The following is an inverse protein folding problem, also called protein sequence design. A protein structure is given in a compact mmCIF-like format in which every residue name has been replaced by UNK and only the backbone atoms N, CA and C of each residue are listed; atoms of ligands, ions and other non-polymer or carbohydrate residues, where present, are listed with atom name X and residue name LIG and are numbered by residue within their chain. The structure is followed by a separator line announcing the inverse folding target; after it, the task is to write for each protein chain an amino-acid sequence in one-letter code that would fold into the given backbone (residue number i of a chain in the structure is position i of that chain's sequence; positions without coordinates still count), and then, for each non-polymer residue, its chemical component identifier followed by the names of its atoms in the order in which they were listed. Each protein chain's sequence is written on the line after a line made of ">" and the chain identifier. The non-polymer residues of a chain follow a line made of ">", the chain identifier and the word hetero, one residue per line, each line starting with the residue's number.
data_IF_829736660019
#
_entry.id   IF_829736660019
#
_cell.length_a   1.000
_cell.length_b   1.000
_cell.length_c   1.000
_cell.angle_alpha   90.00
_cell.angle_beta   90.00
_cell.angle_gamma   90.00
#
_symmetry.space_group_name_H-M   'P 1'
#
loop_
_entity.id
_entity.type
_entity.pdbx_description
1 polymer ?
#
# COMPACT_ATOMS: atom_id res chain seq x y z
N UNK A 1 8.73 -19.23 0.10
CA UNK A 1 7.66 -19.98 0.30
C UNK A 1 6.45 -18.91 0.79
N UNK A 2 6.59 -18.10 1.17
CA UNK A 2 5.00 -16.74 0.96
C UNK A 2 4.59 -16.66 -0.09
N UNK A 3 5.49 -16.42 -1.03
CA UNK A 3 4.64 -16.08 -2.13
C UNK A 3 3.83 -17.39 -3.30
N UNK A 4 4.34 -18.43 -2.94
CA UNK A 4 3.91 -19.77 -3.50
C UNK A 4 2.31 -19.43 -2.91
N UNK A 5 1.79 -19.50 -1.90
CA UNK A 5 0.87 -19.71 -1.23
C UNK A 5 0.10 -18.32 -1.64
N UNK A 6 0.90 -17.30 -2.25
CA UNK A 6 -0.47 -15.97 -2.94
C UNK A 6 -0.37 -16.61 -4.32
N UNK A 7 0.65 -17.25 -5.12
CA UNK A 7 0.49 -18.01 -5.63
C UNK A 7 -0.57 -19.11 -6.16
N UNK A 8 -0.73 -19.57 -5.26
CA UNK A 8 -2.17 -20.81 -5.15
C UNK A 8 -2.95 -20.01 -5.07
N UNK A 9 -3.47 -18.71 -4.45
CA UNK A 9 -4.55 -18.48 -3.90
C UNK A 9 -5.43 -17.63 -5.13
N UNK A 10 -4.51 -17.18 -6.66
CA UNK A 10 -4.69 -16.59 -7.34
C UNK A 10 -5.02 -17.77 -8.58
N UNK A 11 -3.86 -18.76 -8.97
CA UNK A 11 -3.87 -19.95 -9.82
C UNK A 11 -5.17 -20.55 -10.44
N UNK A 12 -5.74 -20.37 -11.32
CA UNK A 12 -7.04 -21.62 -11.40
C UNK A 12 -6.55 -23.18 -11.35
N UNK A 13 -5.21 -23.44 -11.45
CA UNK A 13 -4.24 -24.88 -11.50
C UNK A 13 -4.34 -25.20 -9.45
N UNK A 14 -4.74 -24.11 -8.94
CA UNK A 14 -5.31 -24.34 -7.19
C UNK A 14 -5.97 -23.64 -6.96
N UNK A 15 -6.02 -22.99 -5.78
CA UNK A 15 -7.90 -22.39 -4.91
C UNK A 15 -8.28 -20.94 -5.90
N UNK A 16 -7.59 -20.41 -7.31
CA UNK A 16 -8.20 -19.65 -8.15
C UNK A 16 -9.45 -19.76 -8.16
N UNK A 17 -9.55 -20.87 -8.55
CA UNK A 17 -11.13 -21.05 -8.44
C UNK A 17 -12.15 -20.74 -7.83
N UNK A 18 -12.12 -21.15 -6.45
CA UNK A 18 -12.46 -20.90 -5.30
C UNK A 18 -12.90 -19.80 -4.65
N UNK A 19 -11.34 -19.24 -4.72
CA UNK A 19 -10.96 -17.72 -4.22
C UNK A 19 -12.12 -16.73 -4.79
N UNK A 20 -12.35 -15.77 -3.90
CA UNK A 20 -13.29 -15.00 -4.49
C UNK A 20 -12.62 -13.93 -5.23
N UNK A 21 -13.29 -13.21 -6.30
CA UNK A 21 -12.73 -12.33 -7.09
C UNK A 21 -11.92 -11.01 -6.50
N UNK A 22 -12.54 -10.81 -5.63
CA UNK A 22 -12.28 -9.62 -4.93
C UNK A 22 -11.13 -9.57 -4.17
N UNK A 23 -10.77 -10.81 -3.63
CA UNK A 23 -9.62 -11.63 -3.18
C UNK A 23 -8.36 -11.15 -3.93
N UNK A 24 -8.24 -12.37 -4.99
CA UNK A 24 -8.10 -12.43 -5.97
C UNK A 24 -7.40 -10.97 -6.77
N UNK A 25 -8.10 -9.82 -7.03
CA UNK A 25 -8.00 -8.54 -7.41
C UNK A 25 -7.05 -8.04 -6.07
N UNK A 26 -7.09 -8.33 -4.91
CA UNK A 26 -6.11 -8.09 -3.75
C UNK A 26 -4.83 -8.39 -3.82
N UNK A 27 -4.40 -9.33 -3.78
CA UNK A 27 -3.59 -10.58 -3.69
C UNK A 27 -2.71 -9.95 -5.26
N UNK A 28 -3.18 -9.68 -6.45
CA UNK A 28 -2.78 -9.40 -7.56
C UNK A 28 -2.08 -7.61 -7.52
N UNK A 29 -2.92 -7.23 -7.07
CA UNK A 29 -2.64 -5.63 -6.52
C UNK A 29 -1.59 -5.79 -5.93
N UNK A 30 -1.52 -6.07 -4.12
CA UNK A 30 -0.45 -6.25 -3.55
C UNK A 30 0.99 -6.69 -4.21
N UNK A 31 1.32 -7.92 -5.00
CA UNK A 31 1.88 -8.27 -5.80
C UNK A 31 2.76 -7.32 -6.49
N UNK A 32 2.22 -7.22 -7.36
CA UNK A 32 2.09 -5.71 -8.10
C UNK A 32 2.55 -4.16 -7.41
N UNK A 33 2.42 -3.90 -6.16
CA UNK A 33 3.12 -2.79 -5.48
C UNK A 33 4.49 -3.18 -4.78
N UNK A 34 4.53 -4.83 -4.45
CA UNK A 34 5.60 -5.20 -3.91
C UNK A 34 6.86 -5.05 -4.78
N UNK A 35 6.47 -4.97 -6.66
CA UNK A 35 7.24 -5.30 -7.39
C UNK A 35 7.87 -3.70 -7.42
N UNK A 36 7.20 -2.67 -7.22
CA UNK A 36 7.71 -1.23 -6.92
C UNK A 36 7.94 -1.05 -5.36
N UNK A 37 7.84 -1.19 -4.42
CA UNK A 37 7.85 -0.99 -3.57
C UNK A 37 9.86 -1.40 -3.03
N UNK A 38 9.92 -3.25 -3.70
CA UNK A 38 10.95 -3.80 -3.73
C UNK A 38 11.70 -3.99 -4.92
N UNK A 39 12.42 -3.25 -5.80
CA UNK A 39 12.79 -4.15 -6.55
C UNK A 39 14.16 -4.74 -6.77
N UNK A 40 14.49 -4.37 -5.63
CA UNK A 40 15.28 -5.70 -5.02
C UNK A 40 15.12 -7.24 -4.96
N UNK A 41 13.95 -7.23 -4.75
CA UNK A 41 13.52 -8.70 -4.42
C UNK A 41 13.02 -9.53 -5.62
N UNK A 42 13.88 -10.11 -6.60
CA UNK A 42 13.38 -9.95 -7.71
C UNK A 42 12.68 -11.37 -7.80
N UNK A 43 12.13 -12.05 -6.72
CA UNK A 43 11.58 -13.38 -6.87
C UNK A 43 9.80 -12.59 -7.10
N UNK A 44 9.80 -11.77 -6.01
CA UNK A 44 8.39 -11.46 -6.23
C UNK A 44 8.04 -10.72 -7.93
N UNK A 45 8.82 -10.05 -8.62
CA UNK A 45 8.80 -9.81 -10.02
C UNK A 45 8.62 -11.26 -10.74
N UNK A 46 9.54 -12.06 -10.40
CA UNK A 46 9.54 -13.29 -10.97
C UNK A 46 8.11 -13.89 -10.98
N UNK A 47 7.44 -13.78 -9.95
CA UNK A 47 6.29 -14.49 -9.75
C UNK A 47 5.22 -13.85 -10.30
N UNK A 48 5.17 -12.54 -10.28
CA UNK A 48 4.26 -11.59 -10.93
C UNK A 48 4.01 -11.70 -12.29
N UNK A 49 5.33 -11.70 -13.22
CA UNK A 49 5.59 -11.74 -14.94
C UNK A 49 5.04 -12.68 -15.22
N UNK A 50 5.51 -14.13 -13.83
CA UNK A 50 4.97 -15.61 -14.55
C UNK A 50 3.43 -15.34 -14.47
N UNK A 51 2.57 -14.99 -13.38
CA UNK A 51 1.22 -14.99 -13.58
C UNK A 51 0.44 -14.23 -14.72
N UNK A 52 0.79 -13.06 -14.88
CA UNK A 52 0.85 -12.51 -16.24
C UNK A 52 1.04 -13.76 -17.57
N UNK A 53 1.91 -13.90 -17.63
CA UNK A 53 2.42 -14.87 -18.62
C UNK A 53 1.41 -15.74 -18.88
N UNK A 54 0.62 -16.29 -17.65
CA UNK A 54 -0.06 -17.34 -17.82
C UNK A 54 -1.65 -17.01 -17.96
N UNK A 55 -1.71 -15.57 -18.35
CA UNK A 55 -3.05 -15.11 -18.15
C UNK A 55 -4.04 -14.97 -17.42
N UNK A 56 -3.12 -14.86 -15.81
CA UNK A 56 -3.99 -14.98 -14.66
C UNK A 56 -4.01 -13.72 -14.65
N UNK A 57 -3.29 -12.69 -14.69
CA UNK A 57 -3.57 -10.91 -14.74
C UNK A 57 -3.63 -10.71 -16.12
N UNK A 58 -4.99 -10.41 -16.48
CA UNK A 58 -5.46 -9.79 -17.52
C UNK A 58 -5.63 -8.32 -16.92
N UNK A 59 -6.01 -7.71 -16.50
CA UNK A 59 -6.12 -6.24 -15.94
C UNK A 59 -5.61 -6.12 -14.61
N UNK A 60 -4.77 -5.74 -14.45
CA UNK A 60 -4.19 -5.17 -13.43
C UNK A 60 -5.06 -3.61 -12.80
N UNK A 61 -5.46 -4.54 -11.87
CA UNK A 61 -6.55 -3.71 -10.79
C UNK A 61 -5.47 -1.61 -10.93
N UNK A 62 -6.26 -0.79 -11.22
CA UNK A 62 -5.89 -0.08 -10.63
C UNK A 62 -5.25 0.47 -9.53
N UNK A 63 -3.38 1.08 -9.48
CA UNK A 63 -3.59 0.66 -7.31
C UNK A 63 -4.35 2.04 -7.32
N UNK A 64 -4.74 3.46 -7.80
CA UNK A 64 -5.78 4.48 -7.27
C UNK A 64 -7.24 3.92 -7.38
N UNK A 65 -7.70 2.56 -6.95
CA UNK A 65 -9.05 2.31 -6.54
C UNK A 65 -9.23 2.46 -5.47
N UNK A 66 -9.55 3.26 -4.39
CA UNK A 66 -9.64 3.15 -3.13
C UNK A 66 -10.85 2.30 -2.98
N UNK A 67 -10.67 1.15 -2.74
CA UNK A 67 -11.61 0.18 -2.33
C UNK A 67 -11.49 0.60 -0.67
N UNK A 68 -12.85 1.48 -0.65
CA UNK A 68 -13.59 1.66 0.54
C UNK A 68 -14.35 0.69 0.62
N UNK A 69 -14.17 -0.02 1.89
CA UNK A 69 -14.48 -0.44 2.93
C UNK A 69 -13.57 -0.57 3.83
N UNK A 70 -13.52 0.45 4.52
CA UNK A 70 -12.51 0.17 6.38
C UNK A 70 -12.77 -0.87 6.92
N UNK A 71 -12.74 -2.14 6.76
CA UNK A 71 -12.95 -3.32 7.64
C UNK A 71 -12.42 -2.63 8.85
N UNK A 72 -13.25 -2.55 9.67
CA UNK A 72 -12.69 -2.03 11.07
C UNK A 72 -11.93 -3.61 11.90
N UNK A 73 -11.16 -3.84 11.65
CA UNK A 73 -10.26 -4.72 11.71
C UNK A 73 -9.33 -3.41 12.95
N UNK A 74 -9.25 -3.91 14.42
CA UNK A 74 -8.95 -3.16 15.44
C UNK A 74 -7.48 -3.16 14.97
N UNK A 75 -6.66 -2.19 14.44
CA UNK A 75 -5.80 -2.02 13.98
C UNK A 75 -4.72 -2.50 15.55
N UNK A 76 -4.18 -3.33 15.32
CA UNK A 76 -3.20 -4.01 16.16
C UNK A 76 -2.16 -2.78 15.88
N UNK A 77 -1.94 -1.84 16.94
CA UNK A 77 -0.51 -0.85 17.14
C UNK A 77 0.02 -1.25 16.18
N UNK A 78 0.77 -1.53 15.38
CA UNK A 78 2.50 -2.04 15.05
C UNK A 78 2.61 -0.64 14.85
N UNK A 79 3.35 0.29 15.83
CA UNK A 79 4.22 0.70 16.01
C UNK A 79 4.24 2.06 14.78
N UNK A 80 3.14 2.95 15.08
CA UNK A 80 3.48 4.00 14.49
C UNK A 80 3.64 5.33 15.81
N UNK A 81 4.64 6.17 15.76
CA UNK A 81 4.16 7.06 16.68
C UNK A 81 5.89 7.06 18.07
N UNK A 82 6.96 7.10 17.63
CA UNK A 82 7.61 8.03 17.92
C UNK A 82 8.63 8.69 16.58
N UNK A 83 9.56 8.05 15.93
CA UNK A 83 10.01 8.13 14.65
C UNK A 83 9.34 9.17 14.04
N UNK A 84 8.24 8.80 13.75
CA UNK A 84 7.86 9.76 12.38
C UNK A 84 6.71 10.98 13.05
N UNK A 85 6.27 11.16 14.56
CA UNK A 85 5.66 11.88 14.83
C UNK A 85 7.06 12.87 15.11
N UNK A 86 8.54 13.18 15.48
CA UNK A 86 9.19 13.98 15.92
C UNK A 86 9.87 14.29 14.71
N UNK A 87 9.60 13.60 13.07
CA UNK A 87 10.35 13.89 12.09
C UNK A 87 9.32 15.37 11.38
N UNK A 88 7.94 14.37 11.85
CA UNK A 88 6.66 15.62 11.34
C UNK A 88 6.40 17.31 12.17
N UNK A 89 7.11 16.52 12.90
CA UNK A 89 7.32 17.86 14.28
C UNK A 89 8.01 18.94 13.77
N UNK A 90 9.08 18.40 13.46
CA UNK A 90 10.37 19.17 12.62
C UNK A 90 10.16 19.95 11.40
N UNK A 91 9.41 19.44 10.76
CA UNK A 91 8.94 19.56 8.86
C UNK A 91 7.83 21.14 9.71
N UNK A 92 7.16 20.68 10.54
CA UNK A 92 5.87 21.60 10.65
C UNK A 92 6.19 22.79 11.54
N UNK A 93 7.34 22.67 12.19
CA UNK A 93 8.15 23.79 12.85
C UNK A 93 8.97 25.03 11.95
N UNK A 94 9.64 24.47 10.90
CA UNK A 94 10.42 24.67 9.73
C UNK A 94 9.21 25.43 8.72
N UNK A 95 8.00 24.71 8.37
CA UNK A 95 6.94 25.53 7.84
C UNK A 95 6.55 26.81 8.72
N UNK A 96 6.16 26.39 9.80
CA UNK A 96 5.24 27.55 10.30
C UNK A 96 6.87 29.07 10.66
N UNK A 97 7.74 28.67 10.50
CA UNK A 97 8.70 29.86 11.11
C UNK A 97 9.69 30.35 9.76
N UNK A 98 9.05 30.25 8.40
CA UNK A 98 9.14 30.08 7.21
C UNK A 98 8.10 31.67 7.04
N UNK A 99 8.08 32.81 5.94
CA UNK A 99 7.81 33.69 5.70
C UNK A 99 6.65 33.78 4.80
N UNK A 100 7.51 32.58 4.13
CA UNK A 100 6.73 32.13 2.42
C UNK A 100 5.28 31.93 2.12
N UNK A 101 4.34 32.34 1.75
CA UNK A 101 3.18 31.79 1.70
C UNK A 101 2.83 30.79 1.00
N UNK A 102 3.59 29.88 1.12
CA UNK A 102 3.60 28.32 0.39
C UNK A 102 3.58 27.43 1.52
N UNK A 103 4.93 28.04 2.21
CA UNK A 103 5.21 27.20 3.30
C UNK A 103 3.81 27.25 4.25
N UNK A 104 3.22 28.58 4.34
CA UNK A 104 2.13 28.89 5.65
C UNK A 104 1.15 28.01 5.09
N UNK A 105 0.55 27.55 3.48
CA UNK A 105 -0.20 27.11 3.45
C UNK A 105 0.17 25.57 3.78
N UNK A 106 1.57 24.77 3.39
CA UNK A 106 2.09 23.53 3.68
C UNK A 106 1.77 22.90 5.11
N UNK A 107 2.44 24.41 6.10
CA UNK A 107 1.96 24.20 7.67
C UNK A 107 0.52 23.79 8.16
N UNK A 108 -0.48 24.20 7.25
CA UNK A 108 -1.73 24.47 7.52
C UNK A 108 -2.67 23.26 7.23
N UNK A 109 -2.07 22.67 6.49
CA UNK A 109 -2.51 21.09 5.69
C UNK A 109 -1.84 20.04 6.94
N UNK A 110 -0.36 20.20 7.32
CA UNK A 110 0.07 19.32 8.02
C UNK A 110 -0.50 19.45 9.09
N UNK A 111 -0.74 20.50 9.83
CA UNK A 111 -2.06 20.52 11.29
C UNK A 111 -2.99 19.58 10.78
N UNK A 112 -3.68 20.09 10.03
CA UNK A 112 -5.04 19.31 9.63
C UNK A 112 -5.03 18.23 9.44
N UNK A 113 -3.75 17.28 9.27
CA UNK A 113 -3.45 15.69 9.07
C UNK A 113 -3.22 15.32 10.24
N UNK A 114 -2.44 15.95 11.00
CA UNK A 114 -1.88 15.74 12.59
C UNK A 114 -3.72 15.57 13.59
N UNK A 115 -4.31 16.53 13.49
CA UNK A 115 -5.50 16.35 14.03
C UNK A 115 -6.57 15.41 13.92
N UNK A 116 -6.81 14.72 12.43
CA UNK A 116 -7.88 13.69 12.11
C UNK A 116 -6.96 12.56 12.93
N UNK A 117 -5.55 12.07 12.68
CA UNK A 117 -5.19 10.96 12.79
C UNK A 117 -4.98 10.86 14.84
N UNK A 118 -4.94 11.51 15.28
CA UNK A 118 -6.35 11.68 16.81
C UNK A 118 -7.76 11.03 17.30
#
# INVERSE_FOLDING_TARGET
>A
RFLNEMIKLVSPKYLGSQTPLTVKQKVLQLLYVWTLDYPKETKIKEAFDMLRKQGVIREIPNPNVPSYEPVNVPKRKLTSSVFQDEEKSKILQKLLQSKDPEDVQAANWLIKSMVKED
#
